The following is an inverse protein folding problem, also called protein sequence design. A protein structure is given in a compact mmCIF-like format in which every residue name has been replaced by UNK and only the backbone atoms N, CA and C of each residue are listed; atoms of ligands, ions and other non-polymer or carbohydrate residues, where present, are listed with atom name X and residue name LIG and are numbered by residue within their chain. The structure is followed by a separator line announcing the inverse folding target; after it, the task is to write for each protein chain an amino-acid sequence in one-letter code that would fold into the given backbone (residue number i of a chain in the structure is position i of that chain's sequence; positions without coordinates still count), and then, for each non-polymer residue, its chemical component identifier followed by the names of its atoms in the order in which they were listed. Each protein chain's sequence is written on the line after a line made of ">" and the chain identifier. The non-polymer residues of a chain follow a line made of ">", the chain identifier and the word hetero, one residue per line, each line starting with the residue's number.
data_IF_416439992381
#
_entry.id   IF_416439992381
#
_cell.length_a   1.000
_cell.length_b   1.000
_cell.length_c   1.000
_cell.angle_alpha   90.00
_cell.angle_beta   90.00
_cell.angle_gamma   90.00
#
_symmetry.space_group_name_H-M   'P 1'
#
loop_
_entity.id
_entity.type
_entity.pdbx_description
1 polymer ?
#
# COMPACT_ATOMS: atom_id res chain seq x y z
N UNK A 1 -17.96 7.96 -29.21
CA UNK A 1 -16.80 7.01 -30.16
C UNK A 1 -15.65 6.63 -29.41
N UNK A 2 -15.82 5.19 -29.36
CA UNK A 2 -15.20 4.31 -28.34
C UNK A 2 -13.55 4.14 -29.88
N UNK A 3 -12.51 4.79 -28.95
CA UNK A 3 -11.52 4.59 -29.94
C UNK A 3 -10.83 3.02 -30.15
N UNK A 4 -10.90 2.87 -31.07
CA UNK A 4 -10.19 1.55 -30.90
C UNK A 4 -8.96 1.61 -31.10
N UNK A 5 -8.42 1.39 -29.62
CA UNK A 5 -6.85 1.40 -29.63
C UNK A 5 -6.49 -0.56 -29.62
N UNK A 6 -4.73 -0.22 -29.96
CA UNK A 6 -4.44 -1.99 -30.40
C UNK A 6 -4.33 -2.30 -28.90
N UNK A 7 -4.26 -3.59 -28.78
CA UNK A 7 -4.01 -4.08 -27.43
C UNK A 7 -2.58 -3.87 -26.66
N UNK A 8 -2.00 -3.77 -27.69
CA UNK A 8 -0.52 -3.49 -27.08
C UNK A 8 -0.27 -1.87 -26.80
N UNK A 9 -1.22 -0.78 -27.00
CA UNK A 9 -1.26 0.21 -26.50
C UNK A 9 -2.33 0.39 -25.55
N UNK A 10 -3.53 -0.29 -25.73
CA UNK A 10 -4.11 -0.40 -24.31
C UNK A 10 -3.08 -0.99 -23.16
N UNK A 11 -2.54 -2.32 -23.12
CA UNK A 11 -1.70 -2.66 -22.03
C UNK A 11 -0.95 -1.66 -21.47
N UNK A 12 -0.32 -0.74 -22.70
CA UNK A 12 0.93 0.40 -22.02
C UNK A 12 -0.03 1.68 -21.66
N UNK A 13 -1.53 1.79 -22.11
CA UNK A 13 -1.94 2.71 -21.25
C UNK A 13 -2.58 2.76 -20.20
N UNK A 14 -3.27 1.31 -19.74
CA UNK A 14 -3.77 0.55 -18.45
C UNK A 14 -2.44 0.87 -17.20
N UNK A 15 -1.27 0.53 -17.91
CA UNK A 15 0.33 0.34 -17.16
C UNK A 15 0.83 1.65 -16.23
N UNK A 16 0.78 3.17 -17.45
CA UNK A 16 1.03 3.98 -16.77
C UNK A 16 -0.24 4.90 -16.25
N UNK A 17 -1.56 4.18 -16.42
CA UNK A 17 -2.46 4.39 -15.26
C UNK A 17 -2.12 4.07 -14.19
N UNK A 18 -1.98 2.49 -13.72
CA UNK A 18 -1.62 1.65 -12.72
C UNK A 18 -0.37 2.85 -11.89
N UNK A 19 0.68 2.89 -13.07
CA UNK A 19 2.03 3.72 -11.94
C UNK A 19 1.59 5.00 -11.64
N UNK A 20 0.62 5.87 -12.48
CA UNK A 20 0.49 7.02 -11.89
C UNK A 20 -0.13 6.96 -10.66
N UNK A 21 -1.09 5.90 -10.59
CA UNK A 21 -2.46 6.21 -9.60
C UNK A 21 -1.17 5.73 -8.43
N UNK A 22 -0.47 4.87 -8.05
CA UNK A 22 0.20 4.24 -7.29
C UNK A 22 1.18 4.92 -6.92
N UNK A 23 2.29 6.12 -7.48
CA UNK A 23 2.53 7.52 -7.17
C UNK A 23 1.81 8.72 -6.42
N UNK A 24 0.66 8.73 -6.88
CA UNK A 24 0.36 9.64 -5.81
C UNK A 24 -0.77 9.00 -4.82
N UNK A 25 -1.27 7.95 -4.71
CA UNK A 25 -1.84 7.26 -3.80
C UNK A 25 -0.29 7.01 -2.36
N UNK A 26 0.59 6.51 -3.06
CA UNK A 26 2.09 6.65 -1.89
C UNK A 26 2.26 7.99 -1.10
N UNK A 27 2.73 8.82 -2.16
CA UNK A 27 2.56 10.39 -1.42
C UNK A 27 1.46 10.69 -0.44
N UNK A 28 0.31 10.01 -0.55
CA UNK A 28 -0.61 10.93 -0.14
C UNK A 28 -1.05 9.72 1.22
N UNK A 29 -0.67 8.96 1.55
CA UNK A 29 -1.64 8.08 1.87
C UNK A 29 -0.07 7.60 2.42
N UNK A 30 1.50 8.28 2.29
CA UNK A 30 2.50 7.45 2.80
C UNK A 30 2.54 7.64 4.66
N UNK A 31 1.55 8.32 5.56
CA UNK A 31 1.42 8.86 6.89
C UNK A 31 0.72 7.44 7.49
N UNK A 32 -0.47 6.84 6.20
CA UNK A 32 -1.40 5.76 6.62
C UNK A 32 -0.68 4.54 6.72
N UNK A 33 0.51 4.51 5.90
CA UNK A 33 0.73 2.66 5.93
C UNK A 33 0.08 2.26 4.43
N UNK A 34 0.47 3.33 3.25
CA UNK A 34 -0.18 2.27 2.24
C UNK A 34 0.77 1.12 2.30
N UNK A 35 0.48 0.39 1.27
CA UNK A 35 1.17 -0.77 0.48
C UNK A 35 1.29 -1.48 -0.80
N UNK A 36 0.13 -0.72 -1.71
CA UNK A 36 -0.30 -0.63 -2.33
C UNK A 36 -2.05 -0.55 -3.16
N UNK A 37 -1.89 -0.71 -4.51
CA UNK A 37 -3.21 -0.41 -5.18
C UNK A 37 -3.38 -1.89 -5.63
N UNK A 38 -4.53 -1.96 -6.33
CA UNK A 38 -5.24 -3.39 -6.65
C UNK A 38 -6.58 -2.21 -7.64
N UNK A 39 -6.51 -2.37 -9.30
CA UNK A 39 -7.40 -1.84 -9.79
C UNK A 39 -8.04 -3.47 -10.32
N UNK A 40 -9.49 -2.84 -10.41
CA UNK A 40 -10.62 -4.03 -10.94
C UNK A 40 -11.01 -3.53 -12.20
N UNK A 41 -10.63 -3.17 -13.28
CA UNK A 41 -11.69 -2.95 -14.33
C UNK A 41 -12.77 -3.24 -14.55
N UNK A 42 -13.78 -2.86 -14.29
CA UNK A 42 -14.94 -3.50 -14.93
C UNK A 42 -15.66 -2.89 -15.73
N UNK A 43 -16.59 -3.51 -17.04
CA UNK A 43 -16.85 -2.76 -17.94
C UNK A 43 -17.74 -1.04 -17.40
N UNK A 44 -18.72 -1.32 -16.58
CA UNK A 44 -19.73 -0.56 -16.08
C UNK A 44 -19.30 0.36 -15.10
N UNK A 45 -18.06 -0.13 -14.43
CA UNK A 45 -17.20 0.45 -13.10
C UNK A 45 -15.95 0.18 -13.04
N UNK A 46 -14.95 1.07 -12.77
CA UNK A 46 -13.71 0.78 -11.96
C UNK A 46 -13.49 0.94 -10.71
N UNK A 47 -13.28 -0.19 -9.49
CA UNK A 47 -12.70 -0.34 -8.68
C UNK A 47 -10.86 -0.23 -8.10
N UNK A 48 -11.03 0.84 -7.22
CA UNK A 48 -9.87 0.70 -7.02
C UNK A 48 -9.69 0.13 -5.20
N UNK A 49 -8.99 -0.91 -5.24
CA UNK A 49 -8.77 -1.17 -3.81
C UNK A 49 -7.55 -0.53 -2.84
N UNK A 50 -7.70 -0.09 -2.28
CA UNK A 50 -6.31 0.54 -1.53
C UNK A 50 -6.17 -0.71 -0.60
N UNK A 51 -4.92 -0.87 -0.73
CA UNK A 51 -4.15 -1.43 0.64
C UNK A 51 -3.55 -0.43 1.12
N UNK A 52 -3.88 -0.95 2.90
CA UNK A 52 -3.05 0.11 3.77
C UNK A 52 -3.38 -0.42 4.81
N UNK A 53 -2.35 0.03 5.98
CA UNK A 53 -1.94 -0.68 7.40
C UNK A 53 -3.65 0.09 8.46
N UNK A 54 -3.27 0.77 8.15
CA UNK A 54 -4.40 1.63 9.24
C UNK A 54 -5.53 2.28 8.19
N UNK A 55 -6.32 1.68 7.58
CA UNK A 55 -7.85 1.48 7.35
C UNK A 55 -8.84 2.76 7.40
N UNK A 56 -8.58 2.96 8.81
CA UNK A 56 -9.43 3.82 9.71
C UNK A 56 -9.23 5.17 8.89
N UNK A 57 -7.73 5.73 9.20
CA UNK A 57 -7.19 7.34 8.94
C UNK A 57 -7.10 7.28 6.95
N UNK A 58 -7.93 6.21 6.33
CA UNK A 58 -7.76 6.17 4.66
C UNK A 58 -9.63 6.74 4.75
N UNK A 59 -10.32 6.31 5.41
CA UNK A 59 -11.55 6.22 5.45
C UNK A 59 -11.93 7.40 5.98
N UNK A 60 -11.45 7.92 7.49
CA UNK A 60 -11.66 8.86 8.35
C UNK A 60 -12.98 8.91 8.62
N UNK A 61 -13.58 9.83 10.03
CA UNK A 61 -14.50 9.96 10.79
C UNK A 61 -15.91 9.67 10.02
N UNK A 62 -16.01 10.09 8.95
CA UNK A 62 -17.14 9.88 7.65
C UNK A 62 -17.13 9.66 6.01
N UNK A 63 -16.23 9.17 5.88
CA UNK A 63 -15.68 8.72 4.71
C UNK A 63 -15.43 10.57 3.89
N UNK A 64 -14.24 11.39 4.60
CA UNK A 64 -14.28 12.55 3.81
C UNK A 64 -12.94 12.17 3.15
N UNK A 65 -12.33 11.82 3.49
CA UNK A 65 -11.13 11.89 2.70
C UNK A 65 -10.91 10.81 1.63
N UNK A 66 -11.99 9.61 1.56
CA UNK A 66 -12.15 8.79 0.66
C UNK A 66 -13.03 9.36 -0.65
N UNK A 67 -14.10 10.53 -0.35
CA UNK A 67 -14.62 11.31 -1.13
C UNK A 67 -13.60 12.15 -2.25
N UNK A 68 -12.86 12.82 -0.88
CA UNK A 68 -12.09 13.71 -1.38
C UNK A 68 -11.38 13.07 -2.60
N UNK A 69 -10.08 12.25 -2.28
CA UNK A 69 -10.17 11.15 -3.20
C UNK A 69 -10.38 10.72 -4.25
N UNK A 70 -11.99 10.31 -4.28
CA UNK A 70 -12.60 9.75 -5.18
C UNK A 70 -12.83 11.19 -6.29
N UNK A 71 -13.34 11.98 -6.17
CA UNK A 71 -13.12 13.83 -6.89
C UNK A 71 -11.78 13.77 -7.50
N UNK A 72 -10.71 13.69 -6.87
CA UNK A 72 -9.39 14.00 -7.59
C UNK A 72 -9.17 12.95 -8.42
N UNK A 73 -8.89 11.54 -8.36
CA UNK A 73 -9.02 11.03 -9.41
C UNK A 73 -9.90 11.20 -10.08
N UNK A 74 -11.34 11.34 -10.33
CA UNK A 74 -12.02 11.18 -11.26
C UNK A 74 -12.01 12.37 -12.06
N UNK A 75 -11.60 13.49 -11.67
CA UNK A 75 -11.20 15.03 -12.09
C UNK A 75 -9.67 14.43 -13.13
N UNK A 76 -8.97 14.36 -12.90
CA UNK A 76 -7.08 13.87 -13.12
C UNK A 76 -7.75 12.84 -14.42
N UNK A 77 -8.21 11.79 -14.07
CA UNK A 77 -8.49 10.55 -14.96
C UNK A 77 -9.39 11.01 -16.33
N UNK A 78 -10.52 11.80 -15.96
CA UNK A 78 -11.35 11.85 -16.93
C UNK A 78 -12.55 11.48 -16.65
N UNK A 79 -12.59 10.59 -15.63
CA UNK A 79 -13.71 9.83 -15.62
C UNK A 79 -15.22 10.38 -15.50
N UNK A 80 -16.17 9.76 -15.96
CA UNK A 80 -17.66 9.93 -15.65
C UNK A 80 -17.99 10.06 -14.11
N UNK A 81 -18.70 10.73 -13.87
CA UNK A 81 -19.30 10.34 -12.11
C UNK A 81 -19.56 9.33 -12.02
N UNK A 82 -19.38 9.13 -10.85
CA UNK A 82 -19.70 7.70 -9.91
C UNK A 82 -19.29 6.37 -10.65
N UNK A 83 -18.39 6.65 -12.07
CA UNK A 83 -17.54 5.45 -12.82
C UNK A 83 -16.28 5.17 -11.87
N UNK A 84 -15.97 5.53 -10.70
CA UNK A 84 -15.00 5.12 -10.20
C UNK A 84 -15.61 4.67 -8.52
N UNK A 85 -14.93 4.05 -7.54
CA UNK A 85 -15.12 3.13 -6.76
C UNK A 85 -13.81 3.07 -6.06
N UNK A 86 -13.81 3.82 -4.70
CA UNK A 86 -12.60 3.50 -3.89
C UNK A 86 -12.92 3.24 -2.35
N UNK A 87 -12.19 1.57 -2.22
CA UNK A 87 -12.42 0.45 -1.22
C UNK A 87 -10.76 0.56 -0.62
N UNK A 88 -11.18 0.68 0.47
CA UNK A 88 -9.75 0.65 1.74
C UNK A 88 -10.05 -0.99 2.07
N UNK A 89 -8.88 -1.54 1.97
CA UNK A 89 -8.57 -3.03 2.81
C UNK A 89 -7.14 -2.97 2.79
N UNK A 90 -7.66 -3.97 4.20
CA UNK A 90 -6.63 -3.99 5.16
C UNK A 90 -5.63 -5.27 4.99
N UNK A 91 -4.06 -4.33 4.77
CA UNK A 91 -3.47 -5.71 4.71
C UNK A 91 -2.92 -6.65 5.77
N UNK A 92 -3.12 -8.27 5.23
CA UNK A 92 -3.52 -8.83 6.23
C UNK A 92 -2.00 -9.46 6.96
N UNK A 93 -1.03 -9.48 6.74
CA UNK A 93 0.30 -9.52 6.80
C UNK A 93 1.27 -7.93 7.19
N UNK A 94 1.09 -7.45 8.01
CA UNK A 94 1.82 -5.62 7.72
C UNK A 94 3.60 -6.12 7.88
N UNK A 95 3.98 -7.10 8.62
CA UNK A 95 5.48 -7.34 8.60
C UNK A 95 5.91 -7.89 6.85
N UNK A 96 4.96 -8.43 6.24
CA UNK A 96 5.56 -9.23 4.88
C UNK A 96 5.58 -7.97 3.93
N UNK A 97 5.00 -6.78 3.91
CA UNK A 97 5.27 -5.46 2.84
C UNK A 97 6.05 -5.10 2.80
N UNK A 98 7.19 -5.38 2.53
CA UNK A 98 8.64 -4.10 1.79
C UNK A 98 8.39 -2.83 2.07
N UNK A 99 6.95 -2.20 1.40
CA UNK A 99 6.94 -0.83 1.25
C UNK A 99 6.55 -0.47 2.54
N UNK A 100 5.40 -1.02 3.65
CA UNK A 100 5.03 -0.61 4.81
C UNK A 100 6.61 -0.84 5.97
N UNK A 101 7.64 -1.50 5.64
CA UNK A 101 8.67 -1.59 6.28
C UNK A 101 9.43 -0.33 5.94
N UNK A 102 9.48 0.17 4.92
CA UNK A 102 10.85 1.04 4.64
C UNK A 102 10.03 2.16 5.20
N UNK A 103 8.71 2.45 5.19
CA UNK A 103 7.95 3.57 5.40
C UNK A 103 7.99 3.48 7.12
N UNK A 104 7.83 2.29 7.77
CA UNK A 104 8.26 2.12 9.46
C UNK A 104 9.66 2.48 10.03
N UNK A 105 10.61 2.21 8.83
CA UNK A 105 12.56 2.53 9.10
C UNK A 105 12.33 3.83 8.49
N UNK A 106 11.90 4.81 7.71
CA UNK A 106 11.50 6.27 7.37
C UNK A 106 11.06 6.62 8.86
N UNK A 107 10.65 6.71 9.46
CA UNK A 107 9.64 7.33 10.53
C UNK A 107 10.19 6.75 11.85
N UNK A 108 11.10 5.69 12.20
CA UNK A 108 11.71 5.60 13.06
C UNK A 108 13.40 6.72 12.64
N UNK A 109 13.57 6.37 11.57
CA UNK A 109 15.01 7.22 11.07
C UNK A 109 14.39 8.80 11.94
N UNK A 110 13.48 9.29 11.02
CA UNK A 110 13.07 10.46 11.29
C UNK A 110 12.30 11.19 12.86
N UNK A 111 12.17 10.13 13.67
CA UNK A 111 12.16 10.10 15.14
C UNK A 111 13.58 10.21 15.85
N UNK A 112 14.96 10.22 14.89
CA UNK A 112 15.86 10.15 15.40
C UNK A 112 16.60 8.83 16.34
N UNK A 113 15.93 7.70 16.32
CA UNK A 113 16.35 6.54 16.53
C UNK A 113 18.06 6.56 15.42
N UNK A 114 18.90 6.17 16.58
CA UNK A 114 20.29 5.21 16.17
C UNK A 114 19.73 4.36 14.67
N UNK A 115 20.37 4.75 13.87
CA UNK A 115 20.51 3.66 12.59
C UNK A 115 20.71 2.34 12.56
N UNK A 116 21.01 1.71 13.61
CA UNK A 116 22.00 0.43 13.71
C UNK A 116 20.08 -0.10 14.41
N UNK A 117 19.86 0.46 15.63
CA UNK A 117 19.16 0.19 16.17
C UNK A 117 17.05 -0.02 15.19
N UNK A 118 17.28 1.30 14.38
CA UNK A 118 16.06 1.38 13.68
C UNK A 118 15.91 -0.07 12.53
N UNK A 119 17.16 -0.60 12.08
CA UNK A 119 17.39 -1.60 10.98
C UNK A 119 17.04 -2.53 11.64
N UNK A 120 17.90 -3.37 12.72
CA UNK A 120 17.68 -3.94 13.88
C UNK A 120 16.54 -4.34 14.56
N UNK A 121 15.45 -3.37 14.10
CA UNK A 121 14.26 -3.15 14.91
C UNK A 121 13.31 -3.47 14.03
N UNK A 122 13.27 -3.41 13.07
CA UNK A 122 12.53 -3.50 11.36
C UNK A 122 12.62 -5.12 10.74
N UNK A 123 14.18 -5.10 11.04
CA UNK A 123 14.69 -6.44 10.60
C UNK A 123 13.74 -7.93 11.50
N UNK A 124 13.97 -7.53 12.59
CA UNK A 124 13.37 -8.75 13.80
C UNK A 124 12.03 -8.62 13.69
N UNK A 125 11.29 -7.71 13.09
CA UNK A 125 10.05 -7.25 12.98
C UNK A 125 9.36 -7.79 11.58
N UNK A 126 10.12 -8.12 10.58
CA UNK A 126 9.58 -9.26 9.67
C UNK A 126 10.38 -10.10 10.13
N UNK A 127 11.48 -10.96 10.54
CA UNK A 127 11.54 -12.27 10.98
C UNK A 127 10.54 -12.98 11.66
N UNK A 128 9.87 -12.17 12.80
CA UNK A 128 8.97 -12.55 13.93
C UNK A 128 7.47 -12.60 12.97
N UNK A 129 7.01 -11.66 11.77
CA UNK A 129 5.80 -12.13 11.03
C UNK A 129 6.23 -13.26 9.64
N UNK A 130 7.60 -13.53 9.44
CA UNK A 130 7.88 -14.74 8.57
C UNK A 130 7.41 -15.98 8.97
N UNK A 131 7.50 -16.30 10.29
CA UNK A 131 7.48 -17.16 11.20
C UNK A 131 5.82 -17.91 10.73
N UNK A 132 5.79 -19.14 10.41
CA UNK A 132 4.86 -19.72 9.98
C UNK A 132 4.26 -20.33 11.70
N UNK A 133 3.46 -20.21 11.81
CA UNK A 133 2.43 -20.81 12.63
C UNK A 133 2.33 -22.46 12.76
N UNK A 134 3.34 -22.84 12.38
CA UNK A 134 3.30 -24.35 11.95
C UNK A 134 4.84 -24.99 12.32
N UNK A 135 5.63 -23.91 12.86
CA UNK A 135 7.25 -24.16 13.65
C UNK A 135 7.45 -23.82 15.04
N UNK A 136 6.68 -24.00 16.10
CA UNK A 136 6.93 -24.16 17.49
C UNK A 136 7.90 -25.22 17.64
N UNK A 137 8.47 -25.59 16.99
CA UNK A 137 10.11 -26.09 17.64
C UNK A 137 11.65 -25.76 16.95
N UNK A 138 12.14 -24.91 17.45
CA UNK A 138 13.15 -24.28 16.98
C UNK A 138 13.60 -22.65 17.91
N UNK A 139 13.35 -22.78 19.36
CA UNK A 139 13.68 -22.08 20.05
C UNK A 139 14.98 -22.19 20.56
N UNK A 140 16.33 -21.57 19.91
CA UNK A 140 17.90 -21.44 20.08
C UNK A 140 18.57 -21.43 19.02
N UNK A 141 18.50 -20.40 17.97
CA UNK A 141 19.46 -20.07 17.40
C UNK A 141 19.91 -18.53 17.37
N UNK A 142 19.67 -17.40 18.59
CA UNK A 142 20.27 -16.18 18.05
C UNK A 142 20.79 -15.78 19.86
N UNK A 143 21.01 -16.12 20.45
CA UNK A 143 21.69 -16.26 22.20
C UNK A 143 23.20 -16.93 21.68
N UNK A 144 23.99 -15.97 21.94
CA UNK A 144 26.02 -16.68 21.78
C UNK A 144 26.34 -16.07 20.28
N UNK A 145 26.73 -14.91 19.78
CA UNK A 145 27.85 -14.58 19.38
C UNK A 145 27.99 -13.22 19.81
N UNK A 146 28.49 -12.83 21.02
CA UNK A 146 29.29 -11.99 21.16
C UNK A 146 30.04 -11.89 22.76
N UNK A 147 30.36 -12.65 22.80
CA UNK A 147 31.36 -13.31 24.30
C UNK A 147 32.57 -14.05 24.08
#
# INVERSE_FOLDING_TARGET
>A
MAVQISNKRKAVADGIFQAELNEFLTQELAEDGYSGVEIRVTPTRTKIIILATRTQNVLDEKGRRIRELTTVVQKRFGFPEGNVELDAEKVATRGLCAFAQAESLRHKLLGGLAVQTACYGVLRFIMESERPHHSLRGKGMWEKRNC
#
